data_IF_540387456480
#
_entry.id   IF_540387456480
#
_cell.length_a   1.000
_cell.length_b   1.000
_cell.length_c   1.000
_cell.angle_alpha   90.00
_cell.angle_beta   90.00
_cell.angle_gamma   90.00
#
_symmetry.space_group_name_H-M   'P 1'
#
loop_
_entity.id
_entity.type
_entity.pdbx_description
1 polymer ?
#
# COMPACT_ATOMS: atom_id res chain seq x y z
N UNK A 1 6.68 0.76 23.54
CA UNK A 1 6.42 -0.34 22.63
C UNK A 1 5.73 -0.02 21.64
N UNK A 2 5.60 0.29 20.30
CA UNK A 2 5.15 0.89 19.29
C UNK A 2 3.28 -0.45 19.33
N UNK A 3 1.99 0.71 18.98
CA UNK A 3 0.69 -0.04 19.20
C UNK A 3 0.79 -1.00 17.57
N UNK A 4 1.25 -0.32 16.85
CA UNK A 4 1.61 -0.94 15.41
C UNK A 4 2.33 -1.96 15.41
N UNK A 5 3.52 -2.20 16.40
CA UNK A 5 4.24 -3.60 16.07
C UNK A 5 3.60 -4.55 16.71
N UNK A 6 2.37 -5.20 16.85
CA UNK A 6 1.45 -6.32 17.56
C UNK A 6 0.60 -6.43 16.81
N UNK A 7 0.75 -7.92 16.07
CA UNK A 7 0.01 -8.30 15.33
C UNK A 7 -1.54 -8.20 16.13
N UNK A 8 -1.81 -8.72 17.38
CA UNK A 8 -3.40 -8.66 17.90
C UNK A 8 -3.83 -6.84 17.44
N UNK A 9 -3.05 -5.74 17.46
CA UNK A 9 -3.72 -4.75 17.11
C UNK A 9 -4.36 -4.71 15.83
N UNK A 10 -3.60 -5.60 14.33
CA UNK A 10 -4.23 -5.26 13.16
C UNK A 10 -5.57 -6.73 12.78
N UNK A 11 -4.93 -7.83 13.65
CA UNK A 11 -6.27 -9.28 14.08
C UNK A 11 -7.51 -8.13 14.49
N UNK A 12 -7.55 -7.33 15.66
CA UNK A 12 -8.86 -6.77 15.97
C UNK A 12 -9.22 -5.62 14.91
N UNK A 13 -8.83 -5.07 14.22
CA UNK A 13 -9.25 -4.13 13.19
C UNK A 13 -9.86 -5.12 11.84
N UNK A 14 -9.18 -5.70 11.40
CA UNK A 14 -9.94 -7.33 10.64
C UNK A 14 -11.44 -7.87 11.12
N UNK A 15 -11.31 -8.50 12.51
CA UNK A 15 -12.06 -9.01 12.66
C UNK A 15 -13.40 -8.06 13.17
N UNK A 16 -12.75 -6.34 13.85
CA UNK A 16 -14.36 -5.37 13.61
C UNK A 16 -14.63 -5.14 12.29
N UNK A 17 -14.25 -5.65 11.25
CA UNK A 17 -14.33 -5.39 9.91
C UNK A 17 -14.55 -3.69 9.49
N UNK A 18 -13.17 -3.25 10.24
CA UNK A 18 -12.90 -1.79 9.57
C UNK A 18 -11.83 -2.17 8.22
N UNK A 19 -12.51 -0.79 7.72
CA UNK A 19 -11.98 -0.76 6.17
C UNK A 19 -10.56 -0.75 6.34
N UNK A 20 -9.52 -0.91 6.20
CA UNK A 20 -8.04 -0.98 6.32
C UNK A 20 -7.86 0.18 4.93
N UNK A 21 -8.41 0.36 4.14
CA UNK A 21 -7.83 1.15 3.15
C UNK A 21 -8.77 2.36 2.87
N UNK A 22 -9.89 2.08 3.11
CA UNK A 22 -10.96 2.99 3.32
C UNK A 22 -11.04 4.24 4.38
N UNK A 23 -9.97 4.05 5.11
CA UNK A 23 -10.42 4.53 6.59
C UNK A 23 -9.32 5.69 6.63
N UNK A 24 -10.90 6.49 6.12
CA UNK A 24 -10.51 8.10 6.29
C UNK A 24 -9.65 9.28 6.26
N UNK A 25 -8.83 8.61 5.51
CA UNK A 25 -7.91 10.12 5.52
C UNK A 25 -7.64 11.17 6.82
N UNK A 26 -6.47 11.24 7.51
CA UNK A 26 -6.62 11.79 8.90
C UNK A 26 -7.23 12.99 8.83
N UNK A 27 -8.80 13.38 10.19
CA UNK A 27 -8.77 14.64 10.20
C UNK A 27 -8.20 15.59 9.39
N UNK A 28 -8.24 16.64 9.02
CA UNK A 28 -8.00 17.57 8.09
C UNK A 28 -6.46 17.97 9.42
N UNK A 29 -6.62 18.45 10.26
CA UNK A 29 -5.45 18.72 11.58
C UNK A 29 -3.90 18.32 11.53
N UNK A 30 -4.63 16.73 11.16
CA UNK A 30 -3.41 15.48 11.34
C UNK A 30 -2.80 15.22 9.49
N UNK A 31 -3.11 15.77 8.72
CA UNK A 31 -3.12 15.40 7.22
C UNK A 31 -1.65 16.14 6.91
N UNK A 32 -1.28 16.52 7.66
CA UNK A 32 0.28 17.41 7.40
C UNK A 32 1.08 16.26 7.49
N UNK A 33 1.13 15.33 8.67
CA UNK A 33 1.95 14.19 9.28
C UNK A 33 1.65 12.81 8.45
N UNK A 34 0.47 13.07 7.38
CA UNK A 34 0.10 11.77 7.27
C UNK A 34 0.31 10.87 6.20
N UNK A 35 0.85 9.73 5.75
CA UNK A 35 1.39 9.36 4.80
C UNK A 35 -0.09 8.32 3.71
N UNK A 36 0.15 8.29 2.97
CA UNK A 36 -0.20 7.71 1.68
C UNK A 36 0.21 6.47 1.23
N UNK A 37 -0.47 4.86 0.99
CA UNK A 37 -0.27 4.05 0.41
C UNK A 37 -0.87 3.53 -0.49
N UNK A 38 -0.76 3.26 -2.10
CA UNK A 38 -0.78 2.44 -2.62
C UNK A 38 -0.72 0.84 -2.87
N UNK A 39 -1.78 -0.42 -2.30
CA UNK A 39 -1.20 -1.58 -3.10
C UNK A 39 -1.82 -2.06 -4.36
N UNK A 40 -1.45 -2.70 -5.20
CA UNK A 40 -1.58 -3.47 -5.58
C UNK A 40 -1.34 -5.05 -6.33
N UNK A 41 -2.86 -5.43 -6.31
CA UNK A 41 -2.48 -6.86 -7.16
C UNK A 41 -2.92 -7.53 -8.07
N UNK A 42 -1.87 -7.33 -9.12
CA UNK A 42 -2.80 -7.67 -10.30
C UNK A 42 -2.38 -9.28 -11.09
N UNK A 43 -3.41 -9.94 -11.28
CA UNK A 43 -2.82 -11.34 -11.79
C UNK A 43 -4.13 -11.61 -12.91
N UNK A 44 -3.17 -11.55 -14.39
CA UNK A 44 -3.67 -11.40 -15.39
C UNK A 44 -4.28 -13.03 -15.59
N UNK A 45 -4.25 -13.75 -15.24
CA UNK A 45 -4.91 -15.02 -15.05
C UNK A 45 -5.75 -15.48 -14.53
N UNK A 46 -5.96 -14.83 -13.08
CA UNK A 46 -6.80 -15.28 -12.84
C UNK A 46 -7.77 -14.16 -12.33
N UNK A 47 -7.74 -13.16 -13.72
CA UNK A 47 -8.66 -12.09 -13.68
C UNK A 47 -8.40 -11.10 -12.79
N UNK A 48 -7.72 -11.20 -11.80
CA UNK A 48 -7.64 -10.22 -10.36
C UNK A 48 -6.78 -9.34 -11.03
N UNK A 49 -7.92 -7.93 -9.87
CA UNK A 49 -7.17 -6.39 -9.97
C UNK A 49 -7.33 -5.93 -8.80
N UNK A 50 -6.79 -6.19 -7.67
CA UNK A 50 -7.19 -5.48 -6.71
C UNK A 50 -5.87 -4.11 -6.53
N UNK A 51 -6.53 -3.15 -6.56
CA UNK A 51 -6.14 -1.46 -6.25
C UNK A 51 -6.38 -1.00 -5.19
N UNK A 52 -6.04 -0.61 -4.13
CA UNK A 52 -6.05 -0.24 -3.06
C UNK A 52 -5.40 1.02 -2.58
N UNK A 53 -5.77 2.31 -2.06
CA UNK A 53 -5.34 3.58 -1.53
C UNK A 53 -5.49 3.58 -0.35
N UNK A 54 -4.53 4.04 0.77
CA UNK A 54 -4.93 3.90 2.06
C UNK A 54 -4.31 5.11 2.79
N UNK A 55 -4.13 5.65 3.98
CA UNK A 55 -3.87 6.94 4.66
C UNK A 55 -4.19 6.57 6.09
N UNK A 56 -2.24 7.14 6.27
CA UNK A 56 -1.97 6.37 7.49
C UNK A 56 -1.30 7.39 8.19
N UNK A 57 -1.27 7.95 9.73
CA UNK A 57 -1.42 9.03 10.51
C UNK A 57 0.06 8.85 10.71
N UNK A 58 1.03 8.13 10.33
CA UNK A 58 2.75 7.84 10.78
C UNK A 58 3.48 6.71 9.84
N UNK A 59 4.77 6.68 10.01
CA UNK A 59 5.54 6.12 9.33
C UNK A 59 5.44 4.57 9.95
N UNK A 60 5.38 4.42 11.30
CA UNK A 60 4.87 2.99 12.06
C UNK A 60 4.20 2.23 11.70
N UNK A 61 2.90 3.05 11.74
CA UNK A 61 1.47 2.47 10.92
C UNK A 61 1.45 2.08 9.95
N UNK A 62 2.33 2.88 8.99
CA UNK A 62 3.04 2.30 7.51
C UNK A 62 2.95 0.93 7.33
N UNK A 63 4.29 0.97 8.26
CA UNK A 63 5.17 -0.41 8.70
C UNK A 63 4.27 -1.47 8.87
N UNK A 64 3.70 -1.35 10.00
CA UNK A 64 2.50 -2.54 10.69
C UNK A 64 1.40 -2.71 9.64
N UNK A 65 1.24 -1.69 8.90
CA UNK A 65 0.06 -2.49 7.59
C UNK A 65 0.50 -3.02 6.77
N UNK A 66 1.71 -2.61 6.40
CA UNK A 66 2.94 -3.78 5.00
C UNK A 66 3.09 -4.66 5.53
N UNK A 67 3.52 -4.77 7.00
CA UNK A 67 4.27 -6.12 7.44
C UNK A 67 3.34 -7.40 7.88
N UNK A 68 1.58 -6.51 8.09
CA UNK A 68 0.80 -7.33 8.84
C UNK A 68 -0.37 -7.72 8.24
N UNK A 69 -0.59 -6.99 7.53
CA UNK A 69 -1.88 -6.76 6.38
C UNK A 69 -0.98 -7.21 4.92
N UNK A 70 -0.63 -6.48 4.25
CA UNK A 70 -0.47 -6.14 2.50
C UNK A 70 0.36 -7.50 2.56
N UNK A 71 1.86 -7.69 3.03
CA UNK A 71 2.71 -8.46 2.98
C UNK A 71 1.78 -10.24 2.69
N UNK A 72 1.37 -10.29 4.01
CA UNK A 72 0.49 -11.63 4.30
C UNK A 72 -0.35 -11.95 3.43
N UNK A 73 -1.30 -11.24 2.62
CA UNK A 73 -2.15 -11.01 1.79
C UNK A 73 -1.91 -11.56 0.10
N UNK A 74 -0.49 -10.55 0.01
CA UNK A 74 0.11 -10.70 -1.34
C UNK A 74 0.60 -12.01 -1.45
N UNK A 75 1.46 -12.50 -0.60
CA UNK A 75 2.28 -13.52 -0.36
C UNK A 75 1.34 -14.69 -0.25
N UNK A 76 -0.07 -15.00 0.58
CA UNK A 76 -0.83 -16.04 0.70
C UNK A 76 -1.67 -16.00 -1.01
N UNK A 77 -2.15 -14.84 -1.08
CA UNK A 77 -2.63 -15.09 -2.61
C UNK A 77 -1.65 -15.99 -3.97
N UNK A 78 -0.24 -15.31 -3.23
CA UNK A 78 0.93 -15.90 -4.61
C UNK A 78 0.90 -17.55 -4.55
N UNK A 79 0.91 -17.71 -3.36
CA UNK A 79 1.17 -19.51 -2.87
C UNK A 79 -0.29 -19.97 -2.73
N UNK A 80 -1.24 -19.49 -3.02
CA UNK A 80 -2.64 -20.35 -3.00
C UNK A 80 -2.88 -19.62 -4.59
N UNK A 81 -1.83 -20.59 -5.08
CA UNK A 81 -2.45 -20.66 -6.71
C UNK A 81 -3.67 -20.88 -7.29
N UNK A 82 -4.60 -21.87 -6.50
CA UNK A 82 -6.18 -22.15 -6.94
C UNK A 82 -7.16 -21.48 -6.41
N UNK A 83 -6.87 -20.46 -5.70
CA UNK A 83 -8.09 -20.28 -4.88
C UNK A 83 -7.91 -18.73 -5.74
N UNK A 84 -8.96 -18.09 -6.59
CA UNK A 84 -9.44 -16.75 -6.82
C UNK A 84 -10.14 -15.86 -5.77
N UNK A 85 -9.92 -16.26 -4.73
CA UNK A 85 -10.45 -14.96 -3.31
C UNK A 85 -9.05 -14.37 -2.96
N UNK A 86 -8.90 -13.21 -2.50
CA UNK A 86 -7.88 -12.31 -1.68
C UNK A 86 -8.62 -13.13 -0.07
N UNK A 87 -7.01 -13.60 0.51
CA UNK A 87 -7.97 -13.82 1.81
C UNK A 87 -7.20 -13.45 2.87
N UNK A 88 -7.16 -12.94 4.09
CA UNK A 88 -6.06 -12.65 5.36
C UNK A 88 -5.88 -13.97 5.65
N UNK A 89 -4.28 -13.75 6.14
CA UNK A 89 -4.03 -15.41 6.68
C UNK A 89 -3.73 -14.37 8.19
N UNK A 90 -4.78 -14.91 8.87
CA UNK A 90 -5.27 -14.43 10.53
C UNK A 90 -4.05 -15.11 11.13
N UNK A 91 -3.06 -14.71 11.34
CA UNK A 91 -1.73 -15.19 11.44
C UNK A 91 -0.20 -14.29 12.23
N UNK A 92 0.98 -14.64 12.97
CA UNK A 92 1.50 -13.79 13.62
C UNK A 92 2.82 -13.99 12.31
N UNK A 93 3.61 -12.59 12.19
CA UNK A 93 4.79 -12.62 10.99
C UNK A 93 5.24 -13.94 11.32
N UNK A 94 5.61 -15.06 12.85
CA UNK A 94 6.36 -16.33 13.15
C UNK A 94 5.71 -17.26 12.62
N UNK A 95 4.39 -17.48 12.61
CA UNK A 95 3.73 -18.19 12.36
C UNK A 95 3.67 -18.56 10.54
N UNK A 96 3.55 -17.55 9.75
CA UNK A 96 3.61 -17.28 8.55
C UNK A 96 5.37 -17.52 8.14
N UNK A 97 5.91 -16.94 8.27
CA UNK A 97 7.39 -17.64 8.03
C UNK A 97 7.58 -19.03 8.34
N UNK A 98 6.85 -19.99 9.62
CA UNK A 98 6.73 -21.07 9.37
C UNK A 98 6.03 -21.80 8.11
N UNK A 99 4.69 -21.19 7.96
CA UNK A 99 4.49 -21.65 6.57
C UNK A 99 4.70 -21.51 5.20
N UNK A 100 5.71 -20.57 4.92
CA UNK A 100 6.39 -20.38 4.41
C UNK A 100 7.81 -21.32 3.81
N UNK A 101 8.41 -21.28 4.79
CA UNK A 101 9.49 -22.85 4.78
C UNK A 101 9.14 -24.11 4.57
N UNK A 102 7.79 -24.46 5.16
CA UNK A 102 6.73 -25.42 4.31
C UNK A 102 5.57 -25.46 3.37
N UNK A 103 5.95 -24.12 2.56
CA UNK A 103 5.11 -24.57 1.26
C UNK A 103 5.28 -24.91 0.14
N UNK A 104 6.83 -25.10 -0.17
CA UNK A 104 7.06 -25.48 -1.43
C UNK A 104 7.32 -24.69 -2.41
N UNK A 105 7.19 -23.28 -2.11
CA UNK A 105 7.26 -22.09 -2.97
C UNK A 105 8.56 -21.89 -3.58
N UNK A 106 9.46 -22.18 -4.85
CA UNK A 106 10.31 -20.93 -5.36
C UNK A 106 10.47 -19.73 -4.55
N UNK A 107 9.33 -19.40 -4.10
CA UNK A 107 9.74 -17.79 -3.35
C UNK A 107 9.96 -17.59 -2.00
N UNK A 108 9.58 -18.70 -1.44
CA UNK A 108 9.37 -18.98 -0.32
C UNK A 108 10.62 -18.33 0.91
N UNK A 109 11.71 -18.36 0.18
CA UNK A 109 13.25 -17.42 0.65
C UNK A 109 13.21 -15.96 0.39
N UNK A 110 12.21 -15.38 -0.52
CA UNK A 110 11.66 -14.08 -0.89
C UNK A 110 11.20 -13.67 0.10
N UNK A 111 9.82 -14.02 0.04
CA UNK A 111 9.12 -14.04 1.04
C UNK A 111 9.40 -13.30 2.43
N UNK A 112 10.31 -14.73 3.05
CA UNK A 112 10.95 -14.64 4.49
C UNK A 112 11.59 -13.49 4.56
N UNK A 113 12.75 -13.14 3.50
CA UNK A 113 13.78 -12.21 3.72
C UNK A 113 13.01 -10.95 3.74
N UNK A 114 11.77 -10.47 2.90
CA UNK A 114 11.25 -9.33 3.11
C UNK A 114 10.55 -9.01 4.54
N UNK A 115 9.72 -10.08 5.40
CA UNK A 115 8.96 -10.26 6.09
C UNK A 115 9.95 -9.85 7.54
N UNK A 116 11.67 -10.00 7.45
CA UNK A 116 12.53 -10.33 8.43
C UNK A 116 13.29 -8.77 8.00
N UNK A 117 13.28 -8.21 7.00
CA UNK A 117 13.91 -7.22 6.63
C UNK A 117 13.14 -6.32 7.47
N UNK A 118 11.52 -6.02 7.36
CA UNK A 118 10.58 -5.46 8.18
C UNK A 118 10.74 -5.09 9.81
N UNK A 119 11.22 -6.10 9.89
CA UNK A 119 11.44 -6.31 11.30
C UNK A 119 12.32 -5.86 11.97
N UNK A 120 13.32 -4.97 11.06
CA UNK A 120 14.93 -4.06 11.55
C UNK A 120 14.02 -3.13 11.31
N UNK A 121 12.80 -2.00 10.94
CA UNK A 121 12.60 -1.33 10.67
C UNK A 121 11.76 -0.29 11.79
N UNK A 122 11.54 -0.91 12.73
CA UNK A 122 10.47 -0.93 14.15
C UNK A 122 11.11 0.03 15.04
N UNK A 123 12.98 -0.36 15.17
CA UNK A 123 14.16 0.69 15.81
C UNK A 123 14.37 2.20 15.05
N UNK A 124 14.17 2.44 13.80
CA UNK A 124 14.89 3.59 13.34
C UNK A 124 13.77 4.49 13.99
N UNK A 125 14.08 5.58 13.86
CA UNK A 125 13.47 6.77 13.91
C UNK A 125 12.50 7.19 12.83
N UNK A 126 11.63 7.67 13.12
CA UNK A 126 10.77 7.77 11.34
C UNK A 126 11.59 8.70 10.04
N UNK A 127 12.00 9.38 9.98
CA UNK A 127 12.93 9.64 9.07
C UNK A 127 13.44 8.48 8.33
N UNK A 128 14.49 7.76 9.14
CA UNK A 128 15.35 6.47 8.32
C UNK A 128 14.49 5.51 8.03
N UNK A 129 13.70 5.18 8.84
CA UNK A 129 12.40 3.97 8.92
C UNK A 129 11.52 4.40 7.46
N UNK A 130 11.02 5.78 7.36
CA UNK A 130 10.63 6.03 5.64
C UNK A 130 11.66 5.90 4.18
N UNK A 131 12.56 6.31 4.32
CA UNK A 131 13.68 6.25 3.94
C UNK A 131 13.63 4.30 3.68
N UNK A 132 14.28 3.76 4.46
CA UNK A 132 14.18 2.62 4.02
C UNK A 132 13.00 1.70 3.80
N UNK A 133 11.78 2.23 4.08
CA UNK A 133 10.59 1.46 3.49
C UNK A 133 10.17 2.04 1.99
N UNK A 134 10.74 3.09 1.49
CA UNK A 134 10.53 3.63 0.39
C UNK A 134 11.30 2.47 -0.93
N UNK A 135 12.50 2.47 0.26
CA UNK A 135 13.71 1.53 -0.65
C UNK A 135 13.03 0.22 -0.51
N UNK A 136 12.21 -0.68 0.27
CA UNK A 136 12.24 -2.07 0.54
C UNK A 136 10.85 -2.14 -0.66
N UNK A 137 9.96 -1.15 -0.86
CA UNK A 137 8.95 -0.70 -1.66
C UNK A 137 9.70 -0.61 -3.73
N UNK A 138 10.61 -0.32 -3.40
CA UNK A 138 11.13 -0.41 -4.67
C UNK A 138 11.45 -1.65 -4.91
N UNK A 139 12.41 -2.53 -4.36
CA UNK A 139 12.95 -3.26 -4.86
C UNK A 139 11.48 -4.91 -4.83
N UNK A 140 10.79 -4.75 -3.52
CA UNK A 140 9.77 -5.79 -3.31
C UNK A 140 9.30 -5.43 -4.84
N UNK A 141 8.55 -4.08 -5.29
CA UNK A 141 7.95 -3.64 -6.98
C UNK A 141 8.89 -4.57 -8.13
N UNK A 142 9.57 -4.12 -8.00
CA UNK A 142 11.20 -4.58 -9.19
C UNK A 142 11.07 -6.16 -9.17
N UNK A 143 10.97 -7.08 -7.92
CA UNK A 143 10.84 -8.71 -7.66
C UNK A 143 9.86 -8.90 -8.33
N UNK A 144 8.44 -8.17 -7.70
CA UNK A 144 7.45 -8.86 -8.17
C UNK A 144 6.18 -8.33 -9.31
N UNK A 145 7.08 -7.23 -9.96
CA UNK A 145 6.80 -6.91 -11.68
C UNK A 145 7.20 -8.15 -12.89
N UNK A 146 5.88 -8.89 -12.49
CA UNK A 146 5.97 -10.33 -13.55
C UNK A 146 4.95 -9.92 -14.43
N UNK A 147 5.18 -10.74 -15.95
CA UNK A 147 4.42 -10.27 -17.05
C UNK A 147 3.20 -11.39 -16.80
N UNK A 148 2.83 -11.75 -15.54
CA UNK A 148 1.47 -12.88 -15.46
C UNK A 148 1.14 -11.82 -14.40
N UNK A 149 1.83 -11.48 -13.53
CA UNK A 149 1.13 -10.99 -12.51
C UNK A 149 2.01 -10.14 -11.69
N UNK A 150 1.23 -9.02 -10.82
CA UNK A 150 2.20 -8.04 -10.35
C UNK A 150 1.61 -7.71 -9.07
N UNK A 151 2.39 -7.47 -7.95
CA UNK A 151 2.23 -6.72 -6.48
C UNK A 151 3.17 -5.57 -6.48
N UNK A 152 2.52 -4.71 -6.38
CA UNK A 152 3.04 -3.29 -6.07
C UNK A 152 2.43 -2.28 -4.66
N UNK A 153 3.33 -2.14 -3.88
CA UNK A 153 3.93 -0.82 -3.06
C UNK A 153 4.31 0.14 -2.97
N UNK A 154 3.36 1.45 -3.33
CA UNK A 154 3.93 2.68 -3.18
C UNK A 154 3.73 3.49 -1.90
N UNK A 155 4.37 4.15 -1.45
CA UNK A 155 4.54 4.94 -0.16
C UNK A 155 4.41 6.77 -0.22
N UNK A 156 4.06 7.85 -0.13
CA UNK A 156 3.78 8.70 -0.66
C UNK A 156 3.69 10.00 1.12
N UNK A 157 4.42 10.97 0.89
CA UNK A 157 4.50 11.59 1.84
C UNK A 157 3.56 12.45 1.33
N UNK A 158 2.96 13.44 0.43
CA UNK A 158 2.41 13.97 0.01
C UNK A 158 1.50 13.98 -0.93
N UNK A 159 0.41 14.52 -0.93
CA UNK A 159 -0.25 14.86 -1.78
C UNK A 159 0.12 15.21 -3.27
N UNK A 160 1.25 16.05 -3.15
CA UNK A 160 2.38 16.35 -4.57
C UNK A 160 2.96 15.13 -4.84
N UNK A 161 3.32 14.12 -4.12
CA UNK A 161 4.38 12.87 -4.13
C UNK A 161 3.92 11.87 -5.35
N UNK A 162 2.03 11.53 -4.60
CA UNK A 162 1.32 11.29 -5.22
C UNK A 162 1.39 12.17 -7.13
N UNK A 163 1.01 13.42 -7.47
CA UNK A 163 0.48 13.78 -8.40
C UNK A 163 1.68 13.40 -9.27
N UNK A 164 2.78 13.67 -8.67
CA UNK A 164 4.24 13.33 -9.69
C UNK A 164 4.05 12.04 -10.35
N UNK A 165 3.59 11.06 -9.49
CA UNK A 165 4.00 9.87 -9.56
C UNK A 165 2.60 9.10 -10.26
N UNK A 166 1.69 9.71 -10.59
CA UNK A 166 0.55 9.66 -11.70
C UNK A 166 0.69 10.01 -13.31
N UNK A 167 1.37 11.49 -12.84
CA UNK A 167 1.79 12.00 -14.44
C UNK A 167 3.29 11.78 -14.97
N UNK A 168 4.42 11.28 -14.19
CA UNK A 168 5.47 10.78 -14.59
C UNK A 168 5.60 9.52 -15.22
N UNK A 169 4.25 8.67 -14.49
CA UNK A 169 4.76 6.91 -15.05
C UNK A 169 3.70 6.77 -15.78
N UNK A 170 3.02 8.06 -16.66
CA UNK A 170 2.05 8.15 -17.82
C UNK A 170 3.20 8.25 -19.16
N UNK A 171 2.73 7.03 -20.19
CA UNK A 171 3.16 7.38 -21.12
C UNK A 171 2.29 8.28 -22.14
N UNK A 172 1.07 8.39 -21.27
CA UNK A 172 -0.05 9.20 -21.88
C UNK A 172 -0.74 10.35 -20.88
N UNK A 173 -0.05 11.35 -20.56
CA UNK A 173 -0.77 12.24 -19.44
C UNK A 173 -2.03 12.58 -19.79
N UNK A 174 -2.45 12.40 -21.16
CA UNK A 174 -3.66 13.35 -21.48
C UNK A 174 -4.97 12.10 -20.86
N UNK A 175 -4.25 10.40 -20.81
CA UNK A 175 -5.65 9.69 -20.53
C UNK A 175 -5.65 10.13 -19.01
N UNK A 176 -4.40 9.98 -18.67
CA UNK A 176 -4.83 10.11 -16.72
C UNK A 176 -5.35 11.78 -16.60
N UNK A 177 -5.77 12.45 -16.90
CA UNK A 177 -6.42 13.89 -17.70
C UNK A 177 -7.81 13.42 -17.44
N UNK A 178 -7.80 12.70 -18.53
CA UNK A 178 -9.29 11.98 -18.77
C UNK A 178 -9.89 11.15 -17.79
N UNK A 179 -9.12 10.42 -17.20
CA UNK A 179 -9.97 9.36 -16.22
C UNK A 179 -10.28 10.38 -14.92
N UNK A 180 -9.28 10.85 -14.61
CA UNK A 180 -9.73 12.03 -12.95
C UNK A 180 -10.67 13.10 -13.64
N UNK A 181 -10.70 13.46 -14.71
CA UNK A 181 -11.57 14.74 -15.13
C UNK A 181 -10.83 16.01 -14.60
N UNK A 182 -9.75 15.83 -14.88
CA UNK A 182 -8.65 17.17 -14.39
C UNK A 182 -7.29 17.18 -14.73
N UNK A 183 -7.39 18.44 -15.09
CA UNK A 183 -5.64 19.15 -15.91
C UNK A 183 -4.78 18.59 -14.75
N UNK A 184 -3.17 18.61 -15.10
CA UNK A 184 -2.26 18.51 -14.49
C UNK A 184 -2.15 19.64 -13.51
N UNK A 185 -2.18 20.75 -13.89
CA UNK A 185 -2.31 22.31 -13.20
C UNK A 185 -3.66 22.19 -12.27
N UNK A 186 -4.68 21.43 -12.79
CA UNK A 186 -6.01 21.75 -11.59
C UNK A 186 -5.78 20.38 -10.25
N UNK A 187 -5.36 19.62 -10.75
CA UNK A 187 -4.43 18.44 -9.86
C UNK A 187 -3.21 18.64 -8.72
N UNK A 188 -2.43 19.64 -9.69
CA UNK A 188 -1.70 20.52 -8.43
C UNK A 188 -2.32 21.54 -7.80
N UNK A 189 -3.17 22.22 -7.90
CA UNK A 189 -3.75 23.00 -7.03
C UNK A 189 -4.85 22.86 -6.37
N UNK A 190 -5.08 21.24 -6.16
CA UNK A 190 -5.88 20.51 -5.60
C UNK A 190 -4.87 19.86 -4.37
N UNK A 191 -4.06 19.26 -4.68
CA UNK A 191 -2.80 18.99 -3.68
C UNK A 191 -2.59 19.95 -2.93
N UNK A 192 -2.55 21.29 -3.10
CA UNK A 192 -2.01 22.78 -2.41
C UNK A 192 -3.01 22.79 -1.33
N UNK A 193 -4.62 22.96 -1.98
CA UNK A 193 -5.43 23.29 -1.30
C UNK A 193 -5.72 22.01 -0.29
N UNK A 194 -5.42 20.91 -0.68
CA UNK A 194 -5.98 19.63 0.30
C UNK A 194 -5.59 19.48 1.68
N UNK A 195 -4.80 20.61 2.13
CA UNK A 195 -4.78 20.37 3.75
C UNK A 195 -5.45 21.64 4.25
N UNK A 196 -6.32 22.47 4.03
CA UNK A 196 -7.08 23.38 3.98
C UNK A 196 -8.41 23.56 3.91
N UNK A 197 -8.82 22.67 2.73
CA UNK A 197 -10.49 22.32 2.50
C UNK A 197 -10.81 20.82 2.66
N UNK A 198 -11.41 20.80 3.42
CA UNK A 198 -12.35 19.19 3.54
C UNK A 198 -12.97 18.50 2.55
N UNK A 199 -14.09 19.57 1.71
CA UNK A 199 -14.14 19.37 0.79
C UNK A 199 -13.62 18.78 -0.71
N UNK A 200 -12.01 19.64 -0.93
CA UNK A 200 -10.98 18.80 -1.80
C UNK A 200 -10.17 17.49 -1.18
N UNK A 201 -10.06 17.44 -0.01
CA UNK A 201 -10.10 16.34 0.89
C UNK A 201 -10.89 15.10 -0.05
N UNK A 202 -12.08 15.15 0.69
CA UNK A 202 -13.34 14.08 -0.09
C UNK A 202 -13.13 14.05 -1.78
N UNK A 203 -12.83 15.12 -2.17
CA UNK A 203 -12.85 14.59 -3.74
C UNK A 203 -11.21 14.21 -4.33
N UNK A 204 -10.14 14.68 -3.88
CA UNK A 204 -8.98 14.07 -3.74
C UNK A 204 -8.86 12.24 -3.50
N UNK A 205 -9.48 12.01 -2.50
CA UNK A 205 -9.49 10.58 -2.19
C UNK A 205 -10.31 9.66 -3.01
N UNK A 206 -11.79 10.60 -3.45
CA UNK A 206 -12.03 10.21 -4.40
C UNK A 206 -12.16 9.83 -5.85
N UNK A 207 -11.26 10.33 -6.33
CA UNK A 207 -10.28 10.49 -7.28
C UNK A 207 -8.86 8.91 -7.24
N UNK A 208 -8.32 9.37 -6.08
CA UNK A 208 -7.64 8.01 -6.09
C UNK A 208 -8.31 6.37 -6.21
N UNK A 209 -9.12 6.47 -5.28
CA UNK A 209 -10.27 5.00 -4.52
C UNK A 209 -11.05 4.75 -6.42
N UNK A 210 -11.19 5.76 -7.52
CA UNK A 210 -12.33 5.19 -8.02
C UNK A 210 -12.21 5.69 -9.62
N UNK A 211 -11.19 6.67 -9.40
CA UNK A 211 -11.09 7.50 -10.95
C UNK A 211 -9.38 6.85 -11.44
N UNK A 212 -8.67 6.88 -10.43
CA UNK A 212 -6.89 6.35 -10.99
C UNK A 212 -7.13 5.11 -11.09
N UNK A 213 -6.64 4.52 -11.89
CA UNK A 213 -6.49 3.21 -12.42
C UNK A 213 -5.18 2.34 -12.11
N UNK A 214 -4.86 1.35 -11.82
CA UNK A 214 -3.66 0.70 -10.89
C UNK A 214 -2.01 1.61 -11.53
N UNK A 215 -1.67 1.51 -10.26
CA UNK A 215 -0.21 2.40 -10.84
C UNK A 215 0.60 1.94 -10.30
N UNK A 216 0.66 1.25 -11.17
CA UNK A 216 2.10 0.14 -11.54
C UNK A 216 2.59 -0.18 -12.05
#
# INVERSE_FOLDING_TARGET
>A
MCKYNQYHYWENLLANKKDLWQSSFTPVKAAHESLFVNTAIIDYRRNTLDNNWACYPDVKSVLGFIQYIQLPLAFYYTLNGSDDALAFPVCSSQEFIAYLQTSGSIHAQAMESAILELNTYWDLDSAACLAKLKDFCQHFNAFWNKNTSVLHIGIFASTYEIAHSLLDNSEFPEVVEEDIGLTAAQLFEMCKNFYHDQFLQKNFVNILNHKIGCVV
#
